data_IF_726828815856
#
_entry.id   IF_726828815856
#
_cell.length_a   1.000
_cell.length_b   1.000
_cell.length_c   1.000
_cell.angle_alpha   90.00
_cell.angle_beta   90.00
_cell.angle_gamma   90.00
#
_symmetry.space_group_name_H-M   'P 1'
#
loop_
_entity.id
_entity.type
_entity.pdbx_description
1 polymer ?
#
# COMPACT_ATOMS: atom_id res chain seq x y z
N UNK A 1 13.63 -9.73 -6.95
CA UNK A 1 13.10 -9.51 -5.49
C UNK A 1 12.18 -8.10 -6.07
N UNK A 2 10.87 -8.07 -6.84
CA UNK A 2 10.03 -6.77 -6.21
C UNK A 2 9.92 -6.78 -5.13
N UNK A 3 10.54 -5.65 -4.27
CA UNK A 3 10.57 -4.95 -3.01
C UNK A 3 8.84 -5.01 -2.79
N UNK A 4 8.46 -5.32 -1.79
CA UNK A 4 6.51 -5.89 -1.40
C UNK A 4 6.42 -4.52 -1.90
N UNK A 5 5.16 -4.37 -1.92
CA UNK A 5 4.42 -3.13 -1.86
C UNK A 5 3.53 -2.81 -1.19
N UNK A 6 4.19 -3.21 0.31
CA UNK A 6 3.10 -2.84 1.27
C UNK A 6 4.21 -2.49 2.59
N UNK A 7 4.31 -1.62 3.22
CA UNK A 7 5.16 -0.92 4.37
C UNK A 7 5.48 -1.78 5.48
N UNK A 8 7.07 -2.33 5.61
CA UNK A 8 7.63 -2.46 6.76
C UNK A 8 7.02 -1.09 8.02
N UNK A 9 6.02 -0.57 7.93
CA UNK A 9 5.80 0.38 8.71
C UNK A 9 5.58 0.69 10.24
N UNK A 10 4.94 1.31 10.84
CA UNK A 10 4.59 1.13 12.26
C UNK A 10 2.92 0.74 12.06
N UNK A 11 2.50 -0.02 12.95
CA UNK A 11 1.52 -0.32 13.34
C UNK A 11 0.28 0.33 12.98
N UNK A 12 0.21 1.55 13.82
CA UNK A 12 -0.73 2.80 13.43
C UNK A 12 -1.19 2.56 12.31
N UNK A 13 0.39 2.88 11.35
CA UNK A 13 -0.30 3.09 10.13
C UNK A 13 -0.64 1.99 8.74
N UNK A 14 -0.42 0.91 9.57
CA UNK A 14 -0.57 -0.64 9.36
C UNK A 14 -2.10 -0.59 9.03
N UNK A 15 -2.75 -0.39 10.74
CA UNK A 15 -4.03 -0.24 10.21
C UNK A 15 -4.82 0.79 9.49
N UNK A 16 -3.93 2.04 9.70
CA UNK A 16 -4.80 3.13 8.30
C UNK A 16 -5.06 2.56 7.46
N UNK A 17 -4.03 2.05 6.83
CA UNK A 17 -4.50 1.97 5.51
C UNK A 17 -5.37 0.76 5.51
N UNK A 18 -6.21 -0.17 6.51
CA UNK A 18 -7.23 -0.81 6.63
C UNK A 18 -8.65 -0.41 7.05
N UNK A 19 -8.40 1.03 7.12
CA UNK A 19 -9.05 1.55 7.86
C UNK A 19 -9.70 2.78 7.04
N UNK A 20 -9.80 2.68 6.16
CA UNK A 20 -10.40 4.14 5.20
C UNK A 20 -11.80 4.52 5.96
N UNK A 21 -12.26 5.68 6.13
CA UNK A 21 -13.39 6.74 6.06
C UNK A 21 -14.00 6.11 6.42
N UNK A 22 -15.86 5.54 7.00
CA UNK A 22 -17.11 4.95 6.74
C UNK A 22 -16.71 3.59 6.48
N UNK A 23 -15.92 2.59 7.01
CA UNK A 23 -15.87 1.67 7.14
C UNK A 23 -16.60 0.79 8.45
N UNK A 24 -17.43 -0.42 8.35
CA UNK A 24 -18.57 -0.44 9.17
C UNK A 24 -17.23 -1.17 10.01
N UNK A 25 -18.43 -0.76 11.53
CA UNK A 25 -17.71 -1.36 12.82
C UNK A 25 -17.62 -2.70 13.09
N UNK A 26 -18.40 -3.46 12.29
CA UNK A 26 -17.72 -5.25 12.79
C UNK A 26 -15.90 -5.01 11.47
N UNK A 27 -15.86 -4.50 10.36
CA UNK A 27 -14.40 -4.36 10.00
C UNK A 27 -13.27 -3.48 10.58
N UNK A 28 -13.62 -2.36 11.39
CA UNK A 28 -12.56 -1.89 12.51
C UNK A 28 -12.49 -2.75 13.61
N UNK A 29 -13.38 -2.91 14.16
CA UNK A 29 -13.36 -4.17 15.28
C UNK A 29 -12.58 -4.85 14.98
N UNK A 30 -12.28 -6.14 13.76
CA UNK A 30 -11.77 -6.78 12.97
C UNK A 30 -10.29 -6.34 13.13
N UNK A 31 -10.09 -5.50 12.15
CA UNK A 31 -8.49 -4.90 11.94
C UNK A 31 -8.20 -3.84 13.80
N UNK A 32 -8.78 -3.85 14.54
CA UNK A 32 -8.56 -3.58 15.70
C UNK A 32 -8.23 -4.54 16.57
N UNK A 33 -8.78 -6.14 16.34
CA UNK A 33 -8.48 -7.02 17.04
C UNK A 33 -7.25 -7.69 16.49
N UNK A 34 -6.80 -7.89 15.40
CA UNK A 34 -5.65 -8.04 14.53
C UNK A 34 -4.44 -7.68 15.23
N UNK A 35 -4.61 -6.10 14.91
CA UNK A 35 -3.56 -5.18 15.67
C UNK A 35 -3.25 -5.73 17.08
N UNK A 36 -4.13 -5.54 18.22
CA UNK A 36 -3.71 -6.39 18.89
C UNK A 36 -3.52 -7.62 19.98
N UNK A 37 -3.53 -8.53 18.55
CA UNK A 37 -2.79 -9.73 18.55
C UNK A 37 -1.25 -9.99 17.90
N UNK A 38 -1.04 -8.86 17.06
CA UNK A 38 0.17 -8.58 16.47
C UNK A 38 0.95 -7.70 17.54
N UNK A 39 0.64 -6.74 18.19
CA UNK A 39 0.99 -5.99 18.61
C UNK A 39 2.34 -6.19 19.61
N UNK A 40 2.62 -7.66 20.09
CA UNK A 40 3.68 -7.88 20.74
C UNK A 40 4.73 -8.39 19.75
N UNK A 41 4.82 -8.84 18.65
CA UNK A 41 5.70 -9.17 17.97
C UNK A 41 5.96 -8.27 16.62
N UNK A 42 5.14 -6.95 16.60
CA UNK A 42 5.20 -6.04 15.81
C UNK A 42 6.29 -5.54 15.01
N UNK A 43 6.97 -5.01 16.31
CA UNK A 43 8.64 -4.15 16.19
C UNK A 43 9.67 -5.56 16.20
N UNK A 44 9.68 -6.93 16.08
CA UNK A 44 10.27 -7.28 15.92
C UNK A 44 10.39 -8.36 14.36
N UNK A 45 9.48 -8.38 14.14
CA UNK A 45 8.69 -9.24 12.31
C UNK A 45 7.46 -8.20 12.10
N UNK A 46 7.72 -6.89 11.85
CA UNK A 46 6.37 -6.12 11.02
C UNK A 46 6.46 -6.95 9.50
N UNK A 47 5.34 -7.57 9.57
CA UNK A 47 4.62 -7.70 7.96
C UNK A 47 2.85 -7.73 7.18
N UNK A 48 2.93 -5.86 7.20
CA UNK A 48 2.02 -5.82 6.67
C UNK A 48 0.57 -6.79 6.02
N UNK A 49 1.15 -7.86 5.89
CA UNK A 49 0.08 -9.40 5.01
C UNK A 49 -0.02 -9.97 5.80
N UNK A 50 0.32 -9.88 7.29
CA UNK A 50 -0.19 -10.68 8.38
C UNK A 50 -1.03 -9.90 9.30
N UNK A 51 -1.28 -8.40 9.05
CA UNK A 51 -2.22 -7.72 9.85
C UNK A 51 -3.53 -7.87 8.97
N UNK A 52 -3.39 -7.70 7.22
CA UNK A 52 -4.11 -7.90 6.35
C UNK A 52 -5.18 -9.34 6.45
N UNK A 53 -4.28 -10.39 6.45
CA UNK A 53 -4.96 -11.98 6.56
C UNK A 53 -5.24 -11.88 7.92
N UNK A 54 -4.92 -11.66 9.13
CA UNK A 54 -5.13 -11.86 10.34
C UNK A 54 -6.41 -11.24 10.53
N UNK A 55 -6.99 -10.01 9.97
CA UNK A 55 -7.93 -8.91 9.94
C UNK A 55 -9.55 -9.52 9.20
N UNK A 56 -8.65 -9.89 8.03
CA UNK A 56 -9.71 -10.61 7.48
C UNK A 56 -9.70 -12.42 7.56
N UNK A 57 -9.04 -12.59 8.92
CA UNK A 57 -9.58 -14.06 9.51
C UNK A 57 -10.48 -13.77 10.39
N UNK A 58 -10.27 -13.11 11.17
CA UNK A 58 -10.83 -12.54 12.09
C UNK A 58 -12.78 -11.91 11.69
N UNK A 59 -13.13 -10.94 11.12
CA UNK A 59 -13.55 -10.67 10.09
C UNK A 59 -14.58 -11.86 9.77
N UNK A 60 -13.69 -12.75 9.20
CA UNK A 60 -14.74 -14.27 8.13
C UNK A 60 -14.96 -14.72 9.66
N UNK A 61 -14.17 -15.49 10.12
CA UNK A 61 -14.77 -16.45 12.04
C UNK A 61 -15.78 -15.26 12.64
N UNK A 62 -15.43 -13.79 13.17
CA UNK A 62 -16.84 -13.31 13.65
C UNK A 62 -17.77 -13.47 12.99
N UNK A 63 -18.21 -13.37 11.97
CA UNK A 63 -19.29 -13.60 10.67
C UNK A 63 -19.71 -14.81 10.32
N UNK A 64 -19.50 -15.80 10.80
CA UNK A 64 -19.98 -17.44 10.58
C UNK A 64 -19.98 -17.47 12.25
N UNK A 65 -19.59 -17.16 13.34
CA UNK A 65 -19.85 -17.43 14.83
C UNK A 65 -21.06 -16.41 15.06
N UNK A 66 -21.33 -15.57 13.95
CA UNK A 66 -22.30 -14.18 14.30
C UNK A 66 -22.32 -13.67 15.97
N UNK A 67 -20.59 -13.37 15.68
CA UNK A 67 -19.87 -12.37 17.18
C UNK A 67 -19.22 -11.15 16.65
N UNK A 68 -18.81 -10.61 17.88
CA UNK A 68 -17.98 -9.35 17.57
C UNK A 68 -16.60 -9.87 17.35
N UNK A 69 -15.67 -9.31 16.37
CA UNK A 69 -14.54 -9.91 15.98
C UNK A 69 -13.57 -9.73 17.51
N UNK A 70 -14.27 -8.49 18.53
CA UNK A 70 -13.31 -8.48 19.39
C UNK A 70 -13.13 -9.47 20.63
N UNK A 71 -14.43 -10.45 20.72
CA UNK A 71 -14.68 -11.55 21.08
C UNK A 71 -14.05 -12.98 20.57
N UNK A 72 -13.55 -12.72 19.43
CA UNK A 72 -12.95 -14.16 18.61
C UNK A 72 -11.41 -14.28 19.61
N UNK A 73 -11.18 -15.65 19.78
CA UNK A 73 -10.05 -15.91 20.78
C UNK A 73 -9.34 -16.42 19.74
N UNK A 74 -8.00 -16.41 20.58
CA UNK A 74 -6.41 -16.68 19.24
C UNK A 74 -7.04 -18.05 18.72
N UNK A 75 -7.32 -19.24 19.85
CA UNK A 75 -7.64 -20.80 19.86
C UNK A 75 -8.56 -20.28 18.44
N UNK A 76 -9.38 -19.87 18.44
CA UNK A 76 -10.83 -20.06 17.17
C UNK A 76 -10.01 -19.31 15.78
N UNK A 77 -9.20 -18.45 15.98
CA UNK A 77 -8.52 -18.28 14.76
C UNK A 77 -7.31 -19.05 14.44
N UNK A 78 -6.49 -19.93 15.53
CA UNK A 78 -5.85 -20.86 14.82
C UNK A 78 -6.85 -21.78 14.24
N UNK A 79 -7.78 -22.56 14.79
CA UNK A 79 -8.65 -23.11 14.46
C UNK A 79 -9.08 -23.08 13.14
N UNK A 80 -9.31 -21.90 12.64
CA UNK A 80 -9.56 -21.34 11.33
C UNK A 80 -8.15 -20.76 10.34
N UNK A 81 -7.35 -20.85 10.92
CA UNK A 81 -6.18 -21.09 9.97
C UNK A 81 -5.39 -22.50 9.85
N UNK A 82 -5.92 -23.87 10.63
CA UNK A 82 -5.76 -24.56 10.26
C UNK A 82 -6.93 -25.65 9.47
N UNK A 83 -8.12 -25.31 9.53
CA UNK A 83 -9.49 -26.19 8.75
C UNK A 83 -9.30 -25.15 7.51
N UNK A 84 -8.37 -24.36 7.40
CA UNK A 84 -8.36 -23.82 5.99
C UNK A 84 -8.59 -24.61 4.60
N UNK A 85 -7.74 -25.98 5.01
CA UNK A 85 -7.55 -26.76 3.70
C UNK A 85 -6.21 -26.31 2.55
N UNK A 86 -5.84 -27.30 2.04
CA UNK A 86 -4.41 -26.98 1.29
C UNK A 86 -4.64 -27.38 -0.36
N UNK A 87 -4.23 -26.91 -1.09
CA UNK A 87 -4.08 -27.85 -2.18
C UNK A 87 -2.83 -28.55 -2.40
N UNK A 88 -2.40 -28.66 -3.68
CA UNK A 88 -1.11 -29.07 -3.73
C UNK A 88 0.12 -28.78 -3.49
N UNK A 89 0.22 -26.92 -3.47
CA UNK A 89 1.19 -26.10 -3.60
C UNK A 89 0.70 -25.64 -2.56
N UNK A 90 0.21 -25.57 -1.52
CA UNK A 90 -0.12 -25.36 0.03
C UNK A 90 -0.83 -24.28 0.23
N UNK A 91 -1.49 -23.61 -0.53
CA UNK A 91 -2.15 -22.53 -0.59
C UNK A 91 -3.76 -22.45 0.41
N UNK A 92 -4.46 -21.87 1.43
CA UNK A 92 -5.21 -21.90 2.31
C UNK A 92 -6.47 -21.65 1.04
N UNK A 93 -6.68 -22.65 0.43
CA UNK A 93 -8.03 -22.44 -0.67
C UNK A 93 -9.47 -22.20 0.08
N UNK A 94 -9.38 -23.13 1.50
CA UNK A 94 -10.96 -23.32 1.94
C UNK A 94 -11.19 -22.21 2.91
N UNK A 95 -9.36 -21.23 3.42
CA UNK A 95 -9.30 -19.92 4.53
C UNK A 95 -10.12 -18.93 3.02
N UNK A 96 -9.42 -19.15 2.27
CA UNK A 96 -9.53 -17.74 0.66
C UNK A 96 -11.11 -17.64 0.54
N UNK A 97 -11.41 -18.91 0.28
CA UNK A 97 -13.00 -18.61 -0.15
C UNK A 97 -13.83 -18.83 1.05
N UNK A 98 -13.66 -18.98 2.51
CA UNK A 98 -14.35 -18.19 3.59
C UNK A 98 -14.27 -16.73 3.69
N UNK A 99 -13.02 -16.37 3.56
CA UNK A 99 -12.78 -14.73 3.53
C UNK A 99 -13.59 -14.20 2.51
N UNK A 100 -13.70 -14.82 1.07
CA UNK A 100 -14.29 -14.18 -0.15
C UNK A 100 -16.26 -14.21 0.01
N UNK A 101 -16.23 -15.20 0.58
CA UNK A 101 -18.02 -15.35 0.94
C UNK A 101 -18.50 -14.37 1.79
N UNK A 102 -17.30 -13.95 3.28
CA UNK A 102 -17.72 -12.76 4.12
C UNK A 102 -17.43 -11.84 3.99
N UNK A 103 -16.57 -11.11 2.99
CA UNK A 103 -16.44 -10.11 2.39
C UNK A 103 -17.38 -9.87 1.11
N UNK A 104 -17.89 -10.71 0.78
CA UNK A 104 -19.30 -10.40 -0.65
C UNK A 104 -20.52 -10.06 -0.04
N UNK A 105 -20.34 -10.95 0.97
CA UNK A 105 -22.19 -10.71 1.95
C UNK A 105 -22.09 -9.36 2.76
N UNK A 106 -20.99 -9.16 2.70
CA UNK A 106 -20.54 -7.83 3.38
C UNK A 106 -20.88 -6.69 2.83
N UNK A 107 -20.47 -6.29 1.70
CA UNK A 107 -20.48 -4.73 0.98
C UNK A 107 -18.59 -4.37 1.51
N UNK A 108 -18.40 -5.00 2.08
CA UNK A 108 -16.51 -4.26 2.57
C UNK A 108 -15.74 -4.25 1.50
N UNK A 109 -15.82 -5.03 0.06
CA UNK A 109 -15.35 -4.89 -0.47
C UNK A 109 -15.84 -3.48 -1.90
N UNK A 110 -16.45 -3.12 -1.63
CA UNK A 110 -17.58 -1.68 -2.00
C UNK A 110 -18.10 -2.40 -3.86
N UNK A 111 -18.70 -1.39 -3.78
CA UNK A 111 -19.62 -1.92 -5.80
C UNK A 111 -18.31 -1.24 -6.53
N UNK A 112 -17.32 -0.30 -6.50
CA UNK A 112 -16.69 0.34 -6.98
C UNK A 112 -15.08 -1.05 -7.36
N UNK A 113 -15.08 -0.95 -8.73
CA UNK A 113 -13.63 -1.68 -8.88
C UNK A 113 -12.76 -0.62 -9.52
N UNK A 114 -12.75 0.13 -8.18
CA UNK A 114 -11.34 0.85 -8.42
C UNK A 114 -10.13 1.21 -7.71
N UNK A 115 -8.96 1.79 -8.39
CA UNK A 115 -7.36 2.09 -7.82
C UNK A 115 -8.00 2.29 -6.15
N UNK A 116 -6.85 1.72 -4.81
CA UNK A 116 -7.21 2.52 -3.71
C UNK A 116 -8.35 1.60 -2.88
N UNK A 117 -8.73 0.89 -3.18
CA UNK A 117 -10.06 0.00 -2.21
C UNK A 117 -9.67 -1.15 -1.74
N UNK A 118 -10.56 -1.45 -0.51
CA UNK A 118 -10.18 -2.71 0.08
C UNK A 118 -10.36 -3.67 -1.04
N UNK A 119 -11.17 -3.97 -2.61
CA UNK A 119 -10.94 -5.15 -3.27
C UNK A 119 -9.12 -5.42 -3.73
N UNK A 120 -8.49 -4.09 -3.81
CA UNK A 120 -7.24 -4.01 -4.40
C UNK A 120 -6.41 -4.69 -3.15
N UNK A 121 -6.91 -4.28 -1.34
CA UNK A 121 -6.34 -4.94 -0.31
C UNK A 121 -6.19 -6.59 -0.24
N UNK A 122 -7.68 -7.06 -0.67
CA UNK A 122 -7.87 -8.85 -0.89
C UNK A 122 -7.32 -8.65 -2.25
N UNK A 123 -7.32 -8.08 -3.17
CA UNK A 123 -6.52 -8.74 -4.25
C UNK A 123 -5.39 -8.69 -4.42
N UNK A 124 -4.43 -8.38 -3.78
CA UNK A 124 -3.17 -8.59 -3.50
C UNK A 124 -2.70 -9.55 -2.67
N UNK A 125 -3.84 -9.32 -1.36
CA UNK A 125 -3.25 -11.21 -0.83
C UNK A 125 -3.81 -12.32 -1.25
N UNK A 126 -4.40 -12.17 -1.96
CA UNK A 126 -4.51 -13.78 -3.37
C UNK A 126 -4.14 -13.60 -4.26
N UNK A 127 -3.22 -12.82 -4.88
CA UNK A 127 -2.84 -13.22 -5.91
C UNK A 127 -1.36 -13.58 -5.84
N UNK A 128 -1.35 -14.62 -7.14
CA UNK A 128 0.40 -15.37 -7.21
C UNK A 128 0.41 -15.00 -8.31
N UNK A 129 1.83 -13.53 -8.18
CA UNK A 129 1.71 -12.71 -9.74
C UNK A 129 2.21 -13.92 -10.45
N UNK A 130 1.80 -13.79 -11.40
CA UNK A 130 2.00 -14.18 -12.81
C UNK A 130 3.26 -13.39 -13.24
N UNK A 131 4.59 -14.03 -13.00
CA UNK A 131 5.73 -13.35 -13.75
C UNK A 131 4.93 -12.68 -15.37
N UNK A 132 5.47 -11.33 -15.52
CA UNK A 132 5.46 -10.93 -16.75
C UNK A 132 4.90 -11.86 -18.27
N UNK A 133 4.10 -11.87 -18.81
CA UNK A 133 4.09 -12.90 -19.75
C UNK A 133 4.67 -13.42 -20.95
N UNK A 134 5.72 -13.17 -20.76
CA UNK A 134 7.06 -13.46 -21.15
C UNK A 134 8.10 -14.69 -20.85
N UNK A 135 7.78 -14.88 -19.53
CA UNK A 135 8.26 -16.18 -18.54
C UNK A 135 7.18 -16.96 -18.59
N UNK A 136 5.87 -17.52 -19.73
CA UNK A 136 5.02 -18.31 -19.23
C UNK A 136 5.39 -19.99 -18.91
N UNK A 137 6.27 -20.16 -18.51
CA UNK A 137 7.06 -21.27 -17.53
C UNK A 137 7.62 -21.18 -15.99
N UNK A 138 7.57 -19.85 -15.52
CA UNK A 138 7.84 -19.18 -14.47
C UNK A 138 6.20 -20.40 -13.02
N UNK A 139 7.27 -21.05 -12.30
CA UNK A 139 6.65 -21.84 -10.77
C UNK A 139 5.16 -20.42 -10.60
N UNK A 140 4.07 -20.94 -10.60
CA UNK A 140 3.18 -19.70 -10.04
C UNK A 140 3.69 -19.66 -8.53
N UNK A 141 4.30 -18.29 -7.97
CA UNK A 141 4.60 -17.72 -7.14
C UNK A 141 3.16 -17.97 -5.86
N UNK A 142 3.36 -18.77 -4.64
CA UNK A 142 2.66 -19.12 -3.38
C UNK A 142 2.42 -17.57 -3.45
N UNK A 143 0.62 -17.04 -2.90
CA UNK A 143 0.26 -15.86 -2.42
C UNK A 143 0.84 -14.91 -1.53
N UNK A 144 0.57 -13.61 -1.21
CA UNK A 144 0.89 -13.61 -0.03
C UNK A 144 -0.01 -13.75 1.29
N UNK A 145 -1.33 -14.73 1.16
CA UNK A 145 -2.33 -15.39 1.81
C UNK A 145 -1.56 -16.39 2.45
N UNK A 146 -0.24 -17.32 1.36
CA UNK A 146 0.19 -18.30 2.40
C UNK A 146 1.19 -18.13 3.15
N UNK A 147 1.79 -17.45 2.74
CA UNK A 147 2.81 -16.97 3.40
C UNK A 147 2.45 -16.15 4.84
N UNK A 148 1.37 -15.30 4.85
CA UNK A 148 0.74 -14.52 6.02
C UNK A 148 0.70 -15.78 6.83
N UNK A 149 -0.24 -16.76 6.39
CA UNK A 149 -0.76 -17.53 7.10
C UNK A 149 -0.18 -18.77 8.19
N UNK A 150 1.56 -18.84 7.30
CA UNK A 150 2.16 -19.26 7.78
C UNK A 150 2.98 -18.80 8.72
N UNK A 151 3.45 -17.21 8.67
CA UNK A 151 3.76 -16.37 9.98
C UNK A 151 2.91 -16.53 10.80
N UNK A 152 1.32 -16.54 10.27
CA UNK A 152 0.27 -16.06 11.75
C UNK A 152 0.29 -17.51 12.95
N UNK A 153 0.75 -18.53 12.45
CA UNK A 153 0.90 -19.95 12.95
C UNK A 153 1.73 -19.82 14.08
N UNK A 154 2.92 -19.24 13.31
CA UNK A 154 4.01 -18.98 14.37
C UNK A 154 3.85 -17.60 15.41
N UNK A 155 3.71 -17.05 14.43
CA UNK A 155 3.09 -15.54 15.99
C UNK A 155 2.26 -16.09 17.04
N UNK A 156 0.87 -16.83 16.57
CA UNK A 156 0.00 -17.02 17.23
C UNK A 156 0.31 -17.93 18.48
N UNK A 157 1.05 -19.36 17.56
CA UNK A 157 1.41 -20.29 18.61
C UNK A 157 2.23 -19.89 19.83
N UNK A 158 2.63 -18.43 19.86
CA UNK A 158 3.40 -17.53 21.49
C UNK A 158 2.72 -16.95 22.00
N UNK A 159 1.35 -16.84 21.32
CA UNK A 159 0.23 -16.20 22.34
C UNK A 159 -0.73 -17.49 23.26
N UNK A 160 -0.83 -16.96 24.74
CA UNK A 160 -1.59 -17.33 25.60
C UNK A 160 -3.09 -17.10 25.09
N UNK A 161 -4.56 -17.64 24.95
CA UNK A 161 -6.01 -17.32 25.53
C UNK A 161 -6.01 -16.46 26.52
N UNK A 162 -5.12 -17.28 27.66
CA UNK A 162 -5.65 -16.77 29.12
C UNK A 162 -5.00 -15.58 29.44
N UNK A 163 -4.03 -14.95 28.51
CA UNK A 163 -3.08 -13.83 28.80
C UNK A 163 -3.84 -12.46 28.42
N UNK A 164 -3.85 -12.09 29.12
CA UNK A 164 -4.31 -10.59 28.84
C UNK A 164 -3.47 -9.66 27.89
N UNK A 165 -4.07 -10.00 26.19
CA UNK A 165 -3.76 -8.85 25.21
C UNK A 165 -3.72 -7.72 25.55
N UNK A 166 -2.55 -6.44 25.15
CA UNK A 166 -2.39 -5.27 25.32
C UNK A 166 -3.44 -4.72 24.22
N UNK A 167 -3.70 -3.14 25.03
CA UNK A 167 -5.38 -2.53 24.73
C UNK A 167 -4.51 -2.43 22.84
N UNK A 168 -5.49 -1.95 21.33
CA UNK A 168 -5.63 -2.00 20.19
C UNK A 168 -4.36 -0.64 20.74
N UNK A 169 -3.39 -0.69 19.51
CA UNK A 169 -2.71 1.02 19.36
C UNK A 169 -3.68 1.60 18.65
N UNK A 170 -3.49 3.00 18.71
CA UNK A 170 -4.64 3.85 17.85
C UNK A 170 -3.98 3.70 16.46
N UNK A 171 -5.34 3.62 15.74
CA UNK A 171 -4.66 3.98 14.12
C UNK A 171 -3.99 5.40 13.91
N UNK A 172 -3.45 5.17 12.93
CA UNK A 172 -2.53 6.78 12.57
C UNK A 172 -3.87 7.42 11.69
N UNK A 173 -5.11 6.91 11.23
CA UNK A 173 -6.45 7.83 10.44
C UNK A 173 -5.68 8.31 8.68
N UNK A 174 -6.82 8.73 8.64
CA UNK A 174 -6.68 9.50 7.47
C UNK A 174 -5.51 10.61 7.67
N UNK A 175 -4.81 10.78 6.66
CA UNK A 175 -3.38 11.64 6.45
C UNK A 175 -3.75 13.12 5.03
N UNK A 176 -3.80 13.90 5.95
CA UNK A 176 -3.58 15.30 4.46
C UNK A 176 -2.30 16.28 4.93
N UNK A 177 -1.68 15.99 3.34
CA UNK A 177 -0.50 16.70 3.59
C UNK A 177 -0.86 17.74 2.58
N UNK A 178 -0.50 19.13 2.75
CA UNK A 178 -0.19 20.23 2.16
C UNK A 178 0.91 20.21 1.48
N UNK A 179 0.72 20.85 0.08
CA UNK A 179 1.65 20.70 -0.80
C UNK A 179 1.97 22.27 -1.39
N UNK A 180 3.05 23.05 -1.62
CA UNK A 180 3.40 24.39 -2.08
C UNK A 180 3.81 24.13 -3.63
N UNK A 181 4.99 23.12 -3.17
CA UNK A 181 5.37 22.79 -4.78
C UNK A 181 4.46 21.77 -6.02
N UNK A 182 5.43 21.09 -6.29
CA UNK A 182 4.87 20.04 -7.56
C UNK A 182 5.02 18.78 -6.51
N UNK A 183 3.69 17.87 -6.59
CA UNK A 183 3.96 16.39 -6.71
C UNK A 183 4.66 15.70 -7.61
N UNK A 184 5.85 14.65 -7.21
CA UNK A 184 6.53 13.96 -8.21
C UNK A 184 6.91 12.72 -7.95
N UNK A 185 6.94 11.76 -8.73
CA UNK A 185 6.92 10.25 -8.56
C UNK A 185 8.27 9.97 -9.40
N UNK A 186 9.43 9.59 -8.67
CA UNK A 186 11.07 9.13 -9.00
C UNK A 186 10.75 7.68 -8.95
N UNK A 187 10.96 7.29 -10.11
CA UNK A 187 11.42 5.91 -10.45
C UNK A 187 12.92 5.76 -10.88
N UNK A 188 13.17 4.65 -11.02
CA UNK A 188 14.81 4.32 -11.65
C UNK A 188 15.14 5.09 -13.16
N UNK A 189 13.98 5.39 -13.99
CA UNK A 189 14.04 5.91 -15.02
C UNK A 189 13.66 7.11 -15.31
N UNK A 190 12.76 7.26 -14.37
CA UNK A 190 12.12 9.17 -14.54
C UNK A 190 11.48 9.32 -13.64
N UNK A 191 11.09 10.80 -13.61
CA UNK A 191 10.36 11.78 -12.76
C UNK A 191 9.26 12.21 -13.69
N UNK A 192 8.33 11.75 -12.90
CA UNK A 192 6.73 12.04 -13.34
C UNK A 192 6.02 13.00 -12.25
N UNK A 193 5.66 14.11 -12.76
CA UNK A 193 4.81 15.14 -12.51
C UNK A 193 3.17 14.54 -12.10
N UNK A 194 2.82 14.77 -10.63
CA UNK A 194 1.25 14.49 -10.53
C UNK A 194 0.73 15.68 -11.27
N UNK A 195 -0.18 15.78 -11.83
CA UNK A 195 -0.98 16.81 -12.46
C UNK A 195 -2.72 16.58 -12.62
N UNK A 196 -3.33 17.54 -11.99
CA UNK A 196 -5.20 17.63 -11.52
C UNK A 196 -5.10 17.33 -13.36
N UNK A 197 -6.03 16.24 -13.42
CA UNK A 197 -6.63 15.51 -14.20
C UNK A 197 -7.23 16.88 -15.17
N UNK A 198 -8.26 17.31 -14.63
CA UNK A 198 -9.25 18.80 -15.02
C UNK A 198 -8.22 20.10 -15.58
N UNK A 199 -7.63 20.79 -14.49
CA UNK A 199 -7.22 21.93 -15.02
C UNK A 199 -5.65 22.07 -15.42
N UNK A 200 -4.84 20.44 -15.38
CA UNK A 200 -3.71 20.39 -15.56
C UNK A 200 -2.73 21.31 -14.30
N UNK A 201 -3.13 21.62 -13.27
CA UNK A 201 -2.12 22.27 -12.63
C UNK A 201 -1.33 21.26 -12.10
N UNK A 202 0.09 21.88 -11.83
CA UNK A 202 0.76 20.32 -11.09
C UNK A 202 1.08 21.09 -9.76
N UNK A 203 0.85 22.60 -9.57
CA UNK A 203 1.72 23.11 -8.35
C UNK A 203 0.56 23.62 -7.24
N UNK A 204 1.01 23.30 -5.89
CA UNK A 204 0.46 23.46 -4.96
C UNK A 204 -0.92 22.62 -4.55
N UNK A 205 -1.58 22.69 -3.54
CA UNK A 205 -2.71 21.37 -3.28
C UNK A 205 -2.47 20.86 -2.37
N UNK A 206 -3.24 19.55 -2.03
CA UNK A 206 -2.77 19.01 -0.84
C UNK A 206 -2.98 17.07 -1.52
N UNK A 207 -2.06 16.35 -1.00
CA UNK A 207 -2.07 15.09 -1.09
C UNK A 207 -3.19 14.20 0.25
N UNK A 208 -4.19 13.71 -0.35
CA UNK A 208 -5.35 13.16 1.10
C UNK A 208 -4.96 11.85 0.81
N UNK A 209 -4.40 11.21 1.88
CA UNK A 209 -4.67 9.60 1.90
C UNK A 209 -5.88 8.95 3.05
N UNK A 210 -6.66 7.88 2.36
CA UNK A 210 -7.52 7.42 3.57
C UNK A 210 -8.07 6.22 2.89
N UNK A 211 -7.26 5.26 3.87
CA UNK A 211 -6.76 3.77 3.74
C UNK A 211 -5.88 3.20 2.71
N UNK A 212 -6.48 2.58 1.86
CA UNK A 212 -5.75 2.12 0.56
C UNK A 212 -5.21 3.28 -0.31
N UNK A 213 -6.44 4.28 -0.55
CA UNK A 213 -6.21 5.35 -1.50
C UNK A 213 -5.12 6.88 -1.26
N UNK A 214 -5.23 6.95 -2.13
CA UNK A 214 -4.25 8.33 -2.30
C UNK A 214 -4.81 9.41 -3.49
N UNK A 215 -5.16 10.43 -3.27
CA UNK A 215 -6.07 11.20 -4.20
C UNK A 215 -4.99 12.79 -4.03
N UNK A 216 -5.12 13.20 -4.87
CA UNK A 216 -4.26 14.81 -5.23
C UNK A 216 -5.19 15.73 -5.35
N UNK A 217 -5.83 16.43 -4.51
CA UNK A 217 -6.36 17.86 -4.78
C UNK A 217 -5.96 18.92 -4.86
N UNK A 218 -5.54 19.86 -6.15
CA UNK A 218 -5.24 20.97 -6.63
C UNK A 218 -5.12 21.97 -6.05
N UNK A 219 -5.10 23.25 -5.98
CA UNK A 219 -5.48 24.40 -5.51
C UNK A 219 -6.71 24.70 -5.63
N UNK A 220 -7.33 24.65 -7.12
CA UNK A 220 -9.08 24.97 -6.82
C UNK A 220 -9.91 23.72 -7.04
N UNK A 221 -9.43 22.54 -5.94
CA UNK A 221 -10.10 21.90 -5.22
C UNK A 221 -10.91 20.46 -6.48
N UNK A 222 -9.55 20.66 -7.41
CA UNK A 222 -10.15 18.87 -8.31
C UNK A 222 -9.84 18.05 -7.72
N UNK A 223 -10.09 17.05 -8.24
CA UNK A 223 -9.41 15.51 -7.05
C UNK A 223 -8.58 14.85 -8.58
N UNK A 224 -7.80 13.88 -8.09
CA UNK A 224 -6.93 13.53 -9.24
C UNK A 224 -6.88 12.43 -8.93
N UNK A 225 -7.67 11.05 -8.56
CA UNK A 225 -6.83 9.88 -8.38
C UNK A 225 -5.38 9.56 -9.48
N UNK A 226 -4.65 8.74 -9.26
CA UNK A 226 -3.46 8.47 -10.37
C UNK A 226 -2.95 7.12 -9.58
N UNK A 227 -2.51 6.50 -10.65
CA UNK A 227 -2.53 5.12 -10.22
C UNK A 227 -0.78 4.84 -9.61
N UNK A 228 -0.06 5.72 -9.37
CA UNK A 228 1.05 5.96 -9.37
C UNK A 228 1.44 6.61 -8.30
N UNK A 229 0.00 7.28 -7.30
CA UNK A 229 -0.07 7.68 -5.99
C UNK A 229 -0.31 6.52 -4.82
N UNK A 230 0.47 6.06 -4.66
CA UNK A 230 0.11 4.77 -3.38
C UNK A 230 0.19 5.13 -1.99
N UNK A 231 -0.85 5.05 -1.38
CA UNK A 231 -1.07 5.61 0.05
C UNK A 231 -0.13 5.20 0.88
N UNK A 232 0.30 4.13 1.14
CA UNK A 232 1.72 3.88 1.36
C UNK A 232 2.79 4.46 1.30
N UNK A 233 3.24 4.73 0.00
CA UNK A 233 4.62 5.48 -0.43
C UNK A 233 3.91 7.38 0.19
N UNK A 234 2.73 7.85 0.09
CA UNK A 234 2.71 8.54 0.57
C UNK A 234 2.78 8.96 2.15
N UNK A 235 2.48 7.82 2.77
CA UNK A 235 2.60 7.66 4.10
C UNK A 235 3.88 8.13 4.64
N UNK A 236 4.78 7.30 3.87
CA UNK A 236 6.07 6.67 3.98
C UNK A 236 7.23 7.93 3.98
N UNK A 237 6.49 8.63 2.88
CA UNK A 237 7.33 10.07 2.71
C UNK A 237 6.97 11.09 3.06
N UNK A 238 5.98 11.02 4.17
CA UNK A 238 5.13 11.96 5.08
C UNK A 238 6.19 11.98 6.29
N UNK A 239 5.80 10.51 6.55
CA UNK A 239 7.09 10.61 7.94
C UNK A 239 8.59 10.44 7.88
N UNK A 240 8.63 10.29 6.30
CA UNK A 240 10.18 10.65 6.54
C UNK A 240 10.50 12.08 6.22
N UNK A 241 9.77 13.29 6.24
CA UNK A 241 9.88 14.27 5.69
C UNK A 241 9.73 15.23 7.39
N UNK A 242 9.01 14.61 8.11
CA UNK A 242 8.28 14.73 9.68
C UNK A 242 9.89 14.70 10.55
N UNK A 243 10.23 13.81 9.99
CA UNK A 243 11.41 12.85 11.05
C UNK A 243 12.53 14.40 11.44
N UNK A 244 12.55 15.05 12.44
CA UNK A 244 13.97 16.28 12.98
C UNK A 244 15.30 15.92 12.06
N UNK A 245 15.11 16.42 10.94
CA UNK A 245 16.56 16.59 10.01
C UNK A 245 17.28 17.52 10.75
N UNK A 246 18.76 17.27 11.22
CA UNK A 246 20.10 17.98 10.69
C UNK A 246 19.77 18.83 9.11
N UNK A 247 19.74 19.90 9.47
CA UNK A 247 20.24 21.28 8.33
C UNK A 247 20.42 20.66 7.14
N UNK A 248 19.86 20.81 6.48
CA UNK A 248 19.56 20.65 5.02
C UNK A 248 21.04 20.42 4.07
N UNK A 249 22.01 21.15 4.57
CA UNK A 249 23.58 21.04 4.29
C UNK A 249 24.29 19.40 4.49
N UNK A 250 23.67 18.85 5.44
CA UNK A 250 24.37 18.01 5.75
C UNK A 250 23.14 16.34 5.68
N UNK A 251 22.14 16.36 5.19
CA UNK A 251 21.10 15.22 4.75
C UNK A 251 21.80 14.44 3.82
N UNK A 252 22.45 13.43 4.17
CA UNK A 252 22.88 12.51 3.20
C UNK A 252 21.80 11.57 2.31
N UNK A 253 20.17 12.43 2.71
CA UNK A 253 18.98 11.73 1.72
C UNK A 253 18.75 13.15 0.85
N UNK A 254 18.91 13.93 1.37
CA UNK A 254 18.79 15.51 -0.23
C UNK A 254 19.90 15.64 -0.45
N UNK A 255 21.00 15.39 -0.74
CA UNK A 255 22.03 14.56 -1.15
C UNK A 255 22.05 13.43 -2.11
N UNK A 256 21.66 12.69 -1.24
CA UNK A 256 21.22 11.18 -2.30
C UNK A 256 20.40 11.36 -3.31
N UNK A 257 18.91 11.92 -2.69
CA UNK A 257 17.79 12.39 -3.95
C UNK A 257 18.29 13.40 -4.90
N UNK A 258 19.48 14.24 -4.46
CA UNK A 258 19.35 15.44 -5.49
C UNK A 258 20.67 14.44 -6.52
N UNK A 259 21.59 13.91 -5.99
CA UNK A 259 22.07 12.96 -6.70
C UNK A 259 21.82 11.76 -7.66
N UNK A 260 20.83 11.24 -7.21
CA UNK A 260 19.64 10.07 -8.06
C UNK A 260 18.76 10.94 -9.07
N UNK A 261 18.36 12.06 -8.56
CA UNK A 261 17.55 12.78 -10.03
C UNK A 261 18.63 13.41 -10.65
N UNK A 262 19.92 13.98 -9.71
CA UNK A 262 20.57 14.16 -11.32
C UNK A 262 21.44 13.02 -12.23
N UNK A 263 21.36 11.87 -11.15
CA UNK A 263 22.04 10.81 -12.49
C UNK A 263 21.06 10.33 -13.46
N UNK A 264 20.00 10.32 -12.80
CA UNK A 264 18.23 9.86 -13.75
C UNK A 264 18.35 10.93 -14.78
N UNK A 265 18.55 12.12 -14.50
CA UNK A 265 18.30 13.33 -15.40
C UNK A 265 19.06 12.77 -16.68
N UNK A 266 21.06 12.59 -16.01
CA UNK A 266 22.07 12.34 -16.94
C UNK A 266 21.77 11.47 -17.78
N UNK A 267 21.30 10.17 -17.44
CA UNK A 267 20.69 8.72 -17.96
C UNK A 267 19.93 9.06 -18.81
N UNK A 268 18.38 9.78 -18.58
CA UNK A 268 17.46 10.03 -19.63
C UNK A 268 18.06 10.84 -20.64
N UNK A 269 18.89 11.61 -20.39
CA UNK A 269 19.39 12.64 -21.91
C UNK A 269 20.81 11.52 -22.37
N UNK A 270 21.54 11.04 -21.50
CA UNK A 270 22.16 9.98 -22.48
C UNK A 270 21.51 8.96 -23.20
N UNK A 271 20.18 8.73 -23.40
CA UNK A 271 19.35 7.54 -23.72
C UNK A 271 18.68 8.32 -25.07
N UNK A 272 18.45 9.94 -24.64
CA UNK A 272 17.94 10.52 -25.84
C UNK A 272 19.19 10.78 -27.17
N UNK A 273 19.99 10.84 -26.74
CA UNK A 273 21.43 11.33 -27.65
C UNK A 273 21.68 9.74 -28.72
N UNK A 274 21.71 8.79 -28.22
CA UNK A 274 21.51 7.34 -28.40
C UNK A 274 20.73 6.58 -29.48
N UNK A 275 19.52 7.40 -28.68
CA UNK A 275 17.75 6.55 -30.30
C UNK A 275 17.83 7.99 -31.46
N UNK A 276 18.88 8.89 -31.35
CA UNK A 276 18.55 9.55 -32.17
C UNK A 276 17.30 10.19 -32.30
N UNK A 277 16.61 10.26 -31.28
CA UNK A 277 15.10 10.90 -31.12
C UNK A 277 15.88 11.89 -30.38
N UNK A 278 15.46 13.84 -30.99
CA UNK A 278 15.55 14.84 -29.82
C UNK A 278 15.02 13.89 -28.35
N UNK A 279 15.74 14.39 -27.40
CA UNK A 279 14.73 14.32 -26.04
C UNK A 279 14.18 15.04 -26.09
N UNK A 280 12.62 14.45 -25.82
CA UNK A 280 11.61 15.24 -24.97
C UNK A 280 11.86 16.23 -24.18
N UNK A 281 12.84 17.54 -24.65
CA UNK A 281 12.93 17.92 -23.07
C UNK A 281 11.53 18.64 -22.75
N UNK A 282 11.43 17.57 -21.45
CA UNK A 282 10.64 17.66 -20.57
C UNK A 282 11.33 19.51 -19.97
N UNK A 283 10.25 20.55 -20.26
CA UNK A 283 10.61 21.63 -19.88
C UNK A 283 10.83 21.34 -18.26
N UNK A 284 11.14 21.09 -17.88
CA UNK A 284 11.48 21.22 -16.27
C UNK A 284 12.37 22.34 -15.73
N UNK A 285 11.95 23.48 -15.94
CA UNK A 285 12.50 24.84 -15.34
C UNK A 285 13.34 24.22 -14.14
N UNK A 286 14.60 24.27 -13.95
CA UNK A 286 15.31 24.43 -12.50
C UNK A 286 14.07 24.28 -11.39
N UNK A 287 14.02 23.64 -10.66
CA UNK A 287 12.49 23.49 -9.48
C UNK A 287 13.26 25.15 -8.78
N UNK A 288 12.28 25.88 -8.67
CA UNK A 288 12.42 27.45 -7.89
C UNK A 288 12.15 26.89 -6.42
N UNK A 289 13.02 27.51 -5.71
CA UNK A 289 12.73 26.92 -3.91
C UNK A 289 10.95 27.34 -3.58
N UNK A 290 10.63 26.08 -3.57
CA UNK A 290 9.03 25.64 -2.86
C UNK A 290 9.13 24.30 -2.67
N UNK A 291 8.74 23.76 -1.37
CA UNK A 291 8.65 22.16 -0.94
C UNK A 291 7.84 21.64 -1.71
N UNK A 292 8.61 21.11 -2.91
CA UNK A 292 8.52 19.93 -3.78
C UNK A 292 8.15 18.61 -3.05
N UNK A 293 7.03 17.66 -3.08
CA UNK A 293 7.23 16.34 -2.46
C UNK A 293 7.59 15.13 -3.36
N UNK A 294 8.00 14.23 -2.69
CA UNK A 294 9.25 13.38 -3.58
C UNK A 294 7.97 12.08 -3.25
N UNK A 295 7.93 10.75 -4.12
CA UNK A 295 7.50 9.71 -3.88
C UNK A 295 8.51 8.50 -4.60
N UNK A 296 9.04 8.10 -3.77
CA UNK A 296 10.43 6.92 -4.28
C UNK A 296 9.54 5.72 -4.70
N UNK A 297 9.71 5.13 -6.21
CA UNK A 297 9.07 3.82 -6.79
C UNK A 297 10.38 3.23 -7.08
N UNK A 298 10.11 1.32 -6.92
CA UNK A 298 11.25 0.58 -7.29
C UNK A 298 10.13 0.04 -8.89
N UNK A 299 10.98 0.51 -9.95
CA UNK A 299 10.62 0.54 -11.30
C UNK A 299 8.92 0.53 -11.82
N UNK A 300 8.61 1.58 -12.09
CA UNK A 300 7.54 2.16 -13.54
C UNK A 300 8.17 2.22 -14.92
N UNK A 301 7.92 1.22 -15.58
CA UNK A 301 7.69 1.88 -17.05
C UNK A 301 7.01 2.84 -17.61
N UNK A 302 7.32 3.58 -17.96
CA UNK A 302 6.61 5.14 -17.98
C UNK A 302 5.71 4.44 -19.24
N UNK A 303 4.61 4.32 -19.22
CA UNK A 303 3.83 4.48 -20.86
C UNK A 303 3.91 5.66 -21.13
N UNK A 304 4.53 5.77 -22.27
CA UNK A 304 4.87 7.12 -22.28
C UNK A 304 3.82 7.95 -23.23
N UNK A 305 2.68 7.79 -23.22
CA UNK A 305 1.35 8.14 -24.32
C UNK A 305 0.09 8.82 -23.46
N UNK A 306 0.24 9.57 -24.06
CA UNK A 306 -0.51 10.93 -22.97
C UNK A 306 -2.10 10.56 -24.01
N UNK A 307 -2.00 10.17 -25.09
CA UNK A 307 -2.84 9.60 -25.94
C UNK A 307 -4.21 8.77 -25.78
N UNK A 308 -3.57 7.58 -25.06
CA UNK A 308 -4.37 6.45 -25.20
C UNK A 308 -5.46 6.43 -24.20
N UNK A 309 -7.07 6.54 -24.49
CA UNK A 309 -7.97 6.41 -23.84
C UNK A 309 -7.70 5.21 -22.97
N UNK A 310 -7.76 5.41 -21.75
CA UNK A 310 -8.24 4.14 -20.53
C UNK A 310 -8.90 3.85 -20.98
N UNK A 311 -9.45 2.22 -21.39
CA UNK A 311 -10.36 2.03 -21.53
C UNK A 311 -9.97 0.52 -20.54
N UNK A 312 -11.32 0.96 -19.49
CA UNK A 312 -11.93 0.35 -18.52
C UNK A 312 -12.60 -0.77 -18.98
N UNK A 313 -11.90 -1.85 -18.48
CA UNK A 313 -12.62 -3.14 -18.72
C UNK A 313 -12.88 -4.10 -17.33
#
# INVERSE_FOLDING_TARGET
>A
MTPSRHPAGALPDAMAYLLPLGMPDPWQQAVSRAAQMLAPTWEVRPHPHTLHALAFTLYTVATEQNQSAQNISVTAVRAALEESGQDQDGEPVGLRRRIYAALDSSEILGADKGPGTMNDVWFALQDQDEQDWEDAFSELRPSDLRYATAALREILAELDDDAALPAPPASAGALTIPVSGTVRVLSRNSVLPITCSDCRSGRGGELQVDGPAATYVCADGHHTAHHLLEAVRVRNAAAFAAADRPSAENSPVERFLATQVAEIADQIVQRGRASGHPAFATTGSRPEPGQDFYLVTPDVQADTDPSRPLFYG
#
